data_IF_347819820946
#
_entry.id   IF_347819820946
#
_cell.length_a   1.000
_cell.length_b   1.000
_cell.length_c   1.000
_cell.angle_alpha   90.00
_cell.angle_beta   90.00
_cell.angle_gamma   90.00
#
_symmetry.space_group_name_H-M   'P 1'
#
loop_
_entity.id
_entity.type
_entity.pdbx_description
1 polymer ?
#
# COMPACT_ATOMS: atom_id res chain seq x y z
N UNK A 1 -24.05 37.21 6.60
CA UNK A 1 -23.45 36.31 4.98
C UNK A 1 -22.38 36.44 5.41
N UNK A 2 -21.49 34.99 5.90
CA UNK A 2 -20.06 35.60 5.90
C UNK A 2 -19.74 33.79 6.34
N UNK A 3 -20.55 32.78 5.80
CA UNK A 3 -20.57 31.59 5.84
C UNK A 3 -20.02 30.60 4.94
N UNK A 4 -19.95 31.28 3.38
CA UNK A 4 -19.98 30.68 2.22
C UNK A 4 -18.21 30.63 1.41
N UNK A 5 -17.42 31.60 2.54
CA UNK A 5 -15.73 31.63 1.76
C UNK A 5 -14.65 30.62 2.62
N UNK A 6 -15.30 30.30 3.33
CA UNK A 6 -14.42 29.05 4.35
C UNK A 6 -14.78 27.79 3.90
N UNK A 7 -15.75 27.47 3.09
CA UNK A 7 -15.91 26.02 2.65
C UNK A 7 -14.70 25.86 1.06
N UNK A 8 -14.81 26.71 0.20
CA UNK A 8 -13.64 27.01 -0.78
C UNK A 8 -12.55 26.21 -0.30
N UNK A 9 -11.55 27.02 0.59
CA UNK A 9 -10.44 26.61 0.72
C UNK A 9 -10.13 24.71 1.02
N UNK A 10 -10.75 24.91 1.57
CA UNK A 10 -10.67 23.72 2.75
C UNK A 10 -11.03 21.95 1.54
N UNK A 11 -11.56 22.30 0.50
CA UNK A 11 -11.87 21.73 -0.86
C UNK A 11 -10.99 21.33 -1.65
N UNK A 12 -9.60 22.53 -1.60
CA UNK A 12 -8.87 22.56 -2.67
C UNK A 12 -7.60 21.57 -1.69
N UNK A 13 -7.38 21.69 -0.28
CA UNK A 13 -7.01 20.91 0.81
C UNK A 13 -6.84 19.74 0.34
N UNK A 14 -8.39 19.05 0.15
CA UNK A 14 -8.51 17.63 0.02
C UNK A 14 -8.67 17.44 -1.58
N UNK A 15 -8.36 18.15 -2.58
CA UNK A 15 -8.37 17.99 -3.77
C UNK A 15 -7.60 16.74 -4.12
N UNK A 16 -6.48 16.39 -3.10
CA UNK A 16 -5.52 15.21 -3.64
C UNK A 16 -6.40 13.89 -3.16
N UNK A 17 -7.72 13.85 -2.59
CA UNK A 17 -7.92 12.55 -2.19
C UNK A 17 -9.20 11.91 -3.23
N UNK A 18 -9.20 13.03 -4.29
CA UNK A 18 -9.59 12.79 -5.84
C UNK A 18 -8.93 11.63 -6.85
N UNK A 19 -9.82 9.96 -7.08
CA UNK A 19 -9.21 9.53 -7.82
C UNK A 19 -8.62 10.23 -9.33
N UNK A 20 -7.31 9.57 -9.35
CA UNK A 20 -6.39 10.08 -10.48
C UNK A 20 -5.75 12.10 -10.16
N UNK A 21 -5.71 12.45 -9.33
CA UNK A 21 -4.79 13.48 -8.95
C UNK A 21 -3.26 13.02 -8.99
N UNK A 22 -2.85 14.23 -9.75
CA UNK A 22 -1.36 13.69 -10.25
C UNK A 22 -0.24 14.80 -8.62
N UNK A 23 -0.63 13.97 -7.58
CA UNK A 23 0.61 14.97 -6.54
C UNK A 23 2.34 14.72 -7.33
N UNK A 24 2.92 16.21 -6.88
CA UNK A 24 4.41 16.03 -6.85
C UNK A 24 4.56 14.94 -5.60
N UNK A 25 5.83 13.71 -6.48
CA UNK A 25 6.62 13.47 -6.20
C UNK A 25 6.56 13.27 -4.20
N UNK A 26 7.24 14.06 -3.89
CA UNK A 26 7.58 15.22 -2.39
C UNK A 26 6.41 14.90 -2.05
N UNK A 27 5.29 14.94 -2.30
CA UNK A 27 3.88 15.64 -1.59
C UNK A 27 3.40 13.88 -1.30
N UNK A 28 3.51 13.12 -2.64
CA UNK A 28 3.24 11.69 -2.47
C UNK A 28 3.68 10.78 -1.11
N UNK A 29 5.32 11.10 -1.02
CA UNK A 29 5.78 10.28 0.64
C UNK A 29 5.03 10.81 1.55
N UNK A 30 4.89 11.86 1.63
CA UNK A 30 4.65 12.88 2.72
C UNK A 30 3.16 12.40 3.19
N UNK A 31 2.18 12.27 2.35
CA UNK A 31 1.41 11.66 2.59
C UNK A 31 0.94 10.28 2.56
N UNK A 32 1.16 9.22 1.92
CA UNK A 32 1.66 7.74 1.93
C UNK A 32 2.31 7.60 3.90
N UNK A 33 3.18 8.20 4.01
CA UNK A 33 3.52 8.32 5.50
C UNK A 33 2.24 8.63 6.78
N UNK A 34 1.56 9.97 6.22
CA UNK A 34 0.68 10.13 7.11
C UNK A 34 -0.71 8.84 6.91
N UNK A 35 -0.65 8.42 5.92
CA UNK A 35 -2.03 7.53 5.65
C UNK A 35 -1.70 5.72 6.55
N UNK A 36 -0.32 5.49 6.23
CA UNK A 36 0.58 4.72 7.15
C UNK A 36 0.56 5.03 8.85
N UNK A 37 0.43 6.06 9.29
CA UNK A 37 0.60 6.51 10.52
C UNK A 37 -0.93 6.58 11.00
N UNK A 38 -2.16 6.85 10.01
CA UNK A 38 -3.58 7.18 10.79
C UNK A 38 -4.37 5.76 10.66
N UNK A 39 -3.79 5.21 10.17
CA UNK A 39 -4.53 3.35 10.30
C UNK A 39 -3.86 2.68 10.68
N UNK A 40 -3.86 1.94 11.81
CA UNK A 40 -2.82 1.31 12.42
C UNK A 40 -3.29 -0.17 12.21
N UNK A 41 -4.17 -0.25 11.50
CA UNK A 41 -4.83 -1.65 10.26
C UNK A 41 -4.08 -1.73 9.10
N UNK A 42 -3.60 -2.89 9.18
CA UNK A 42 -2.25 -3.05 7.85
C UNK A 42 -3.19 -2.80 6.42
N UNK A 43 -4.47 -3.87 6.68
CA UNK A 43 -5.31 -3.97 5.11
C UNK A 43 -5.75 -1.95 5.03
N UNK A 44 -6.36 -1.87 6.01
CA UNK A 44 -6.61 -0.12 5.84
C UNK A 44 -5.54 0.82 5.68
N UNK A 45 -4.54 0.49 5.93
CA UNK A 45 -3.50 1.76 5.55
C UNK A 45 -2.81 1.39 4.13
N UNK A 46 -2.76 0.16 3.56
CA UNK A 46 -2.48 -0.48 2.02
C UNK A 46 -3.42 -0.15 1.10
N UNK A 47 -4.80 -0.61 1.35
CA UNK A 47 -6.06 -0.08 0.59
C UNK A 47 -6.16 1.59 0.13
N UNK A 48 -6.14 2.20 0.96
CA UNK A 48 -6.44 3.39 1.28
C UNK A 48 -5.12 4.25 0.70
N UNK A 49 -3.83 4.04 0.74
CA UNK A 49 -2.72 4.46 -0.16
C UNK A 49 -3.02 3.74 -1.47
N UNK A 50 -3.22 2.38 -1.71
CA UNK A 50 -3.42 2.32 -3.07
C UNK A 50 -4.71 2.78 -3.71
N UNK A 51 -5.56 3.13 -2.79
CA UNK A 51 -7.22 3.96 -3.29
C UNK A 51 -6.92 5.43 -4.24
N UNK A 52 -5.67 6.31 -3.47
CA UNK A 52 -5.24 7.35 -3.63
C UNK A 52 -4.19 7.78 -3.97
N UNK A 53 -3.21 7.03 -4.14
CA UNK A 53 -2.02 6.92 -5.33
C UNK A 53 -2.25 6.41 -6.45
N UNK A 54 -3.43 6.22 -7.26
CA UNK A 54 -3.21 4.89 -8.38
C UNK A 54 -2.16 5.70 -9.40
N UNK A 55 -1.98 6.41 -9.21
CA UNK A 55 -0.64 7.18 -10.51
C UNK A 55 0.71 6.52 -10.46
N UNK A 56 1.04 6.19 -9.51
CA UNK A 56 2.12 5.43 -8.89
C UNK A 56 2.44 4.06 -8.68
N UNK A 57 3.05 3.06 -9.73
CA UNK A 57 3.68 2.12 -9.85
C UNK A 57 3.32 1.44 -8.79
N UNK A 58 2.92 0.19 -8.58
CA UNK A 58 2.61 -0.43 -7.30
C UNK A 58 3.86 -1.21 -6.74
N UNK A 59 5.16 -1.16 -7.39
CA UNK A 59 6.51 -1.32 -6.75
C UNK A 59 7.01 -0.41 -6.24
N UNK A 60 6.75 1.19 -6.59
CA UNK A 60 7.44 2.23 -5.56
C UNK A 60 6.50 2.48 -4.55
N UNK A 61 4.80 1.74 -4.33
CA UNK A 61 4.09 2.05 -3.67
C UNK A 61 4.71 1.01 -2.02
N UNK A 62 5.07 0.04 -2.91
CA UNK A 62 5.67 -1.04 -2.11
C UNK A 62 6.47 -0.97 -1.26
N UNK A 63 7.74 0.05 -1.90
CA UNK A 63 8.56 0.27 -1.35
C UNK A 63 8.63 1.82 -0.23
N UNK A 64 7.38 2.71 -0.49
CA UNK A 64 7.30 3.68 0.39
C UNK A 64 5.97 2.98 1.28
N UNK A 65 5.66 2.12 1.67
CA UNK A 65 4.73 1.86 2.91
C UNK A 65 5.56 0.75 2.93
N UNK A 66 6.83 -0.20 2.85
CA UNK A 66 7.66 -0.85 3.84
C UNK A 66 8.33 0.38 4.52
N UNK A 67 8.73 1.76 4.23
CA UNK A 67 9.59 2.41 4.97
C UNK A 67 9.06 3.48 6.01
N UNK A 68 7.49 2.78 6.16
CA UNK A 68 6.74 3.61 7.19
C UNK A 68 5.86 2.37 7.65
N UNK A 69 6.30 1.16 7.60
CA UNK A 69 5.36 0.22 7.71
C UNK A 69 6.17 -1.15 8.62
N UNK A 70 6.57 -1.26 10.06
CA UNK A 70 7.38 -2.42 10.37
C UNK A 70 6.48 -3.36 10.35
N UNK A 71 5.11 -3.48 10.96
CA UNK A 71 4.91 -4.82 10.56
C UNK A 71 5.07 -5.56 9.01
N UNK A 72 5.29 -4.68 8.14
CA UNK A 72 6.13 -5.69 6.82
C UNK A 72 7.45 -5.84 6.56
N UNK A 73 8.36 -5.74 8.06
CA UNK A 73 9.26 -6.02 7.99
C UNK A 73 9.90 -7.53 7.71
N UNK A 74 9.11 -8.27 7.87
CA UNK A 74 9.97 -9.95 7.39
C UNK A 74 9.09 -9.92 6.21
N UNK A 75 8.33 -9.33 5.26
CA UNK A 75 7.81 -9.28 3.93
C UNK A 75 9.11 -8.73 3.02
N UNK A 76 9.17 -9.34 1.64
CA UNK A 76 9.93 -8.71 0.83
C UNK A 76 9.05 -7.57 -0.04
N UNK A 77 10.05 -6.77 -0.87
CA UNK A 77 8.72 -6.01 -1.53
C UNK A 77 8.04 -6.70 -2.51
N UNK A 78 8.47 -7.64 -3.10
CA UNK A 78 7.58 -8.57 -4.13
C UNK A 78 6.36 -9.15 -3.11
N UNK A 79 6.68 -9.27 -2.21
CA UNK A 79 5.43 -9.87 -1.30
C UNK A 79 4.57 -8.51 -0.87
N UNK A 80 5.26 -7.58 -1.10
CA UNK A 80 3.98 -6.31 -0.44
C UNK A 80 3.59 -5.76 -1.85
N UNK A 81 4.26 -5.94 -3.09
CA UNK A 81 3.59 -6.14 -4.30
C UNK A 81 2.21 -7.02 -4.51
N UNK A 82 2.83 -8.35 -4.17
CA UNK A 82 1.80 -9.25 -4.02
C UNK A 82 0.62 -8.96 -3.26
N UNK A 83 0.40 -8.38 -2.19
CA UNK A 83 -0.56 -7.99 -1.12
C UNK A 83 -1.57 -6.81 -2.00
N UNK A 84 -0.33 -5.52 -2.09
CA UNK A 84 -1.59 -4.98 -3.38
C UNK A 84 -2.03 -5.44 -3.98
N UNK A 85 -1.60 -6.03 -5.25
CA UNK A 85 -1.97 -6.90 -6.14
C UNK A 85 -3.73 -7.29 -5.70
N UNK A 86 -3.37 -8.13 -4.43
CA UNK A 86 -4.65 -8.95 -4.07
C UNK A 86 -5.46 -7.99 -3.68
N UNK A 87 -5.01 -7.15 -2.82
CA UNK A 87 -6.31 -6.27 -2.32
C UNK A 87 -7.09 -5.60 -3.65
N UNK A 88 -6.36 -5.48 -4.28
CA UNK A 88 -6.94 -4.27 -6.21
C UNK A 88 -7.92 -5.53 -6.35
N UNK A 89 -7.40 -6.94 -6.56
CA UNK A 89 -8.44 -7.82 -7.41
C UNK A 89 -9.59 -8.74 -6.35
N UNK A 90 -9.28 -8.32 -5.31
CA UNK A 90 -9.74 -8.95 -3.80
C UNK A 90 -10.17 -8.86 -2.51
N UNK A 91 -9.95 -7.17 -2.73
CA UNK A 91 -10.05 -6.53 -1.15
C UNK A 91 -9.22 -7.18 0.11
N UNK A 92 -9.83 -6.90 0.90
CA UNK A 92 -9.37 -7.71 2.16
C UNK A 92 -9.65 -9.50 2.35
N UNK A 93 -10.05 -10.62 1.86
CA UNK A 93 -10.25 -11.66 1.24
C UNK A 93 -8.89 -11.81 0.60
N UNK A 94 -8.57 -11.07 -0.47
CA UNK A 94 -7.53 -11.47 -0.95
C UNK A 94 -6.01 -11.09 -0.34
N UNK A 95 -6.26 -10.19 0.22
CA UNK A 95 -5.02 -9.78 1.41
C UNK A 95 -4.95 -10.37 2.42
N UNK A 96 -5.77 -11.47 2.87
CA UNK A 96 -5.92 -12.54 4.02
C UNK A 96 -5.66 -13.68 3.70
N UNK A 97 -5.78 -14.44 2.19
CA UNK A 97 -5.10 -15.68 1.35
C UNK A 97 -3.71 -15.17 1.10
N UNK A 98 -2.74 -14.05 0.65
CA UNK A 98 -1.48 -13.80 0.32
C UNK A 98 -0.88 -13.90 1.94
N UNK A 99 -1.52 -13.03 2.88
CA UNK A 99 -0.97 -13.39 4.54
C UNK A 99 -0.39 -15.04 4.54
N UNK A 100 -2.30 -15.90 4.38
CA UNK A 100 -2.01 -16.71 5.16
C UNK A 100 -0.46 -17.95 3.83
N UNK A 101 -1.06 -17.34 2.88
CA UNK A 101 0.24 -18.07 2.21
C UNK A 101 1.64 -17.75 2.37
N UNK A 102 1.76 -17.03 2.89
CA UNK A 102 3.36 -16.23 2.93
C UNK A 102 3.51 -16.89 4.56
N UNK A 103 2.87 -17.11 5.74
CA UNK A 103 2.97 -17.47 6.87
C UNK A 103 3.11 -18.83 6.37
N UNK A 104 2.47 -19.91 5.77
CA UNK A 104 2.60 -21.21 5.16
C UNK A 104 3.84 -21.25 4.68
N UNK A 105 4.64 -20.05 4.22
CA UNK A 105 5.67 -20.58 3.41
C UNK A 105 6.91 -19.03 3.79
N UNK A 106 7.26 -19.55 4.49
CA UNK A 106 8.26 -18.63 5.44
C UNK A 106 9.97 -19.00 4.54
N UNK A 107 9.92 -17.79 3.87
CA UNK A 107 11.11 -18.06 2.76
C UNK A 107 12.01 -18.82 3.23
N UNK A 108 11.94 -20.12 2.58
CA UNK A 108 12.89 -21.31 2.26
C UNK A 108 14.18 -20.36 1.93
N UNK A 109 15.38 -20.43 2.94
CA UNK A 109 17.05 -19.41 2.48
C UNK A 109 16.70 -20.75 1.24
N UNK A 110 16.67 -19.99 -0.03
CA UNK A 110 17.56 -20.46 -1.26
C UNK A 110 18.55 -21.34 -1.29
N UNK A 111 18.44 -22.90 -0.87
CA UNK A 111 19.06 -23.93 -0.66
C UNK A 111 18.39 -24.64 -1.30
N UNK A 112 18.90 -25.39 -2.19
CA UNK A 112 18.42 -26.90 -2.43
C UNK A 112 17.20 -27.56 -2.27
N UNK A 113 16.86 -28.14 -3.91
CA UNK A 113 16.11 -29.20 -3.93
C UNK A 113 16.67 -29.28 -5.45
N UNK A 114 17.37 -30.36 -5.83
CA UNK A 114 18.14 -31.24 -6.96
C UNK A 114 16.90 -32.33 -6.67
N UNK A 115 16.04 -32.42 -7.66
CA UNK A 115 14.96 -33.32 -7.80
C UNK A 115 14.75 -33.14 -9.54
N UNK A 116 15.91 -33.59 -10.36
CA UNK A 116 15.54 -34.49 -11.46
C UNK A 116 16.27 -35.60 -11.57
N UNK A 117 15.55 -36.68 -11.47
CA UNK A 117 16.05 -38.06 -11.44
C UNK A 117 15.50 -38.97 -12.64
N UNK A 118 16.88 -39.05 -13.26
CA UNK A 118 16.58 -39.84 -14.28
C UNK A 118 16.26 -39.62 -15.99
#
# INVERSE_FOLDING_TARGET
>A
MADAAQDEEGRDELAWLQPGHRAAPADALCRIQLLCAAWPELFAAMFLVLATHQELPRDMLAAAIKQFRPDLDAYSREDVVSLLTAIWNGGKSGFDAVLRTRANSPKKVSGGFSWVKE
#
